data_IF_264834152276
#
_entry.id   IF_264834152276
#
_cell.length_a   1.000
_cell.length_b   1.000
_cell.length_c   1.000
_cell.angle_alpha   90.00
_cell.angle_beta   90.00
_cell.angle_gamma   90.00
#
_symmetry.space_group_name_H-M   'P 1'
#
loop_
_entity.id
_entity.type
_entity.pdbx_description
1 polymer ?
#
# COMPACT_ATOMS: atom_id res chain seq x y z
N UNK A 1 13.64 22.76 1.37
CA UNK A 1 12.54 22.60 2.50
C UNK A 1 11.95 21.30 2.17
N UNK A 2 11.83 20.62 1.17
CA UNK A 2 11.87 19.52 0.35
C UNK A 2 12.50 18.37 1.97
N UNK A 3 13.47 18.45 2.08
CA UNK A 3 14.41 17.20 2.92
C UNK A 3 13.84 17.55 4.03
N UNK A 4 13.33 18.08 4.91
CA UNK A 4 13.34 18.35 6.22
C UNK A 4 11.63 17.86 6.42
N UNK A 5 11.07 18.13 5.68
CA UNK A 5 9.58 17.40 5.29
C UNK A 5 9.62 16.18 5.55
N UNK A 6 10.57 15.68 3.91
CA UNK A 6 10.83 14.00 4.26
C UNK A 6 10.95 13.39 5.38
N UNK A 7 12.18 13.95 6.00
CA UNK A 7 12.58 13.35 7.36
C UNK A 7 11.93 13.34 8.81
N UNK A 8 10.86 14.39 8.63
CA UNK A 8 9.59 14.68 9.52
C UNK A 8 8.85 13.70 9.04
N UNK A 9 8.41 13.47 8.21
CA UNK A 9 7.73 12.22 7.99
C UNK A 9 8.46 10.65 7.73
N UNK A 10 9.52 10.64 7.59
CA UNK A 10 9.81 9.22 7.96
C UNK A 10 10.18 9.18 9.38
N UNK A 11 10.32 9.82 10.27
CA UNK A 11 10.58 9.46 11.72
C UNK A 11 9.02 9.57 12.38
N UNK A 12 7.88 9.85 11.80
CA UNK A 12 6.80 9.78 12.55
C UNK A 12 5.32 9.68 12.20
N UNK A 13 5.50 8.57 10.67
CA UNK A 13 4.68 8.41 9.99
C UNK A 13 5.04 6.60 9.31
N UNK A 14 5.51 5.83 10.05
CA UNK A 14 6.19 4.52 9.43
C UNK A 14 5.96 3.82 10.10
N UNK A 15 4.33 3.20 10.87
CA UNK A 15 3.80 2.36 11.85
C UNK A 15 3.92 0.90 11.01
N UNK A 16 4.31 0.19 11.53
CA UNK A 16 4.58 -1.19 11.48
C UNK A 16 3.37 -2.08 11.98
N UNK A 17 2.57 -3.18 11.17
CA UNK A 17 1.38 -3.62 11.53
C UNK A 17 1.82 -5.46 11.56
N UNK A 18 2.87 -5.62 11.45
CA UNK A 18 2.92 -6.91 11.41
C UNK A 18 3.34 -7.76 12.61
N UNK A 19 2.59 -7.39 13.58
CA UNK A 19 2.63 -7.68 15.29
C UNK A 19 2.67 -9.48 15.86
N UNK A 20 2.59 -9.43 14.52
CA UNK A 20 1.88 -11.03 15.04
C UNK A 20 1.41 -12.70 14.42
N UNK A 21 2.24 -12.52 13.44
CA UNK A 21 2.81 -13.92 13.46
C UNK A 21 3.29 -13.75 11.73
N UNK A 22 4.84 -13.45 11.92
CA UNK A 22 5.68 -13.15 10.10
C UNK A 22 5.56 -14.02 9.83
N UNK A 23 5.26 -13.88 8.18
CA UNK A 23 4.93 -14.69 7.06
C UNK A 23 6.70 -15.19 7.29
N UNK A 24 7.66 -14.39 7.63
CA UNK A 24 8.68 -15.12 7.96
C UNK A 24 9.26 -16.64 8.34
N UNK A 25 8.59 -16.91 9.30
CA UNK A 25 8.07 -17.74 10.56
C UNK A 25 7.92 -19.57 9.44
N UNK A 26 7.57 -19.03 8.31
CA UNK A 26 7.24 -20.15 7.36
C UNK A 26 8.29 -20.14 6.56
N UNK A 27 9.15 -19.25 5.97
CA UNK A 27 10.23 -19.40 5.35
C UNK A 27 11.30 -20.41 6.23
N UNK A 28 12.18 -20.87 4.61
CA UNK A 28 13.68 -21.69 5.36
C UNK A 28 14.64 -20.40 5.80
N UNK A 29 14.93 -21.37 6.34
CA UNK A 29 16.10 -20.15 7.41
C UNK A 29 17.47 -19.28 6.39
N UNK A 30 17.79 -19.92 5.28
CA UNK A 30 18.42 -19.76 4.48
C UNK A 30 17.82 -19.76 2.86
N UNK A 31 18.30 -18.75 2.52
CA UNK A 31 17.72 -18.20 0.76
C UNK A 31 17.97 -19.73 -0.20
N UNK A 32 17.87 -19.42 -1.25
CA UNK A 32 18.11 -20.13 -2.21
C UNK A 32 19.68 -18.98 -3.18
N UNK A 33 20.73 -19.45 -2.93
CA UNK A 33 21.84 -18.22 -3.65
C UNK A 33 21.21 -17.66 -4.38
N UNK A 34 20.39 -18.22 -5.58
CA UNK A 34 19.63 -16.99 -6.51
C UNK A 34 19.22 -15.99 -5.81
N UNK A 35 18.73 -15.45 -4.92
CA UNK A 35 18.08 -14.81 -3.96
C UNK A 35 18.75 -13.60 -3.79
N UNK A 36 20.33 -13.95 -3.93
CA UNK A 36 20.98 -13.00 -3.14
C UNK A 36 21.78 -12.27 -4.37
N UNK A 37 21.12 -12.75 -5.29
CA UNK A 37 21.35 -11.95 -6.74
C UNK A 37 20.23 -11.43 -8.01
N UNK A 38 19.01 -12.15 -7.53
CA UNK A 38 18.32 -11.52 -8.36
C UNK A 38 16.79 -11.57 -7.35
N UNK A 39 15.63 -11.11 -7.73
CA UNK A 39 14.24 -10.72 -7.53
C UNK A 39 13.60 -12.59 -7.20
N UNK A 40 13.23 -12.95 -6.09
CA UNK A 40 12.13 -13.97 -6.19
C UNK A 40 10.86 -13.61 -6.82
N UNK A 41 10.37 -14.70 -7.10
CA UNK A 41 9.01 -14.30 -7.52
C UNK A 41 7.84 -13.61 -6.71
N UNK A 42 8.06 -13.98 -5.22
CA UNK A 42 6.98 -14.00 -4.01
C UNK A 42 7.64 -12.62 -3.64
N UNK A 43 8.66 -12.34 -4.05
CA UNK A 43 9.21 -10.86 -3.16
C UNK A 43 10.05 -11.23 -2.00
N UNK A 44 9.91 -12.57 -1.79
CA UNK A 44 10.79 -13.16 -0.50
C UNK A 44 12.26 -12.69 -0.46
N UNK A 45 13.42 -12.43 0.53
CA UNK A 45 14.37 -12.40 0.63
C UNK A 45 15.15 -10.98 0.10
N UNK A 46 14.58 -10.42 -0.25
CA UNK A 46 15.17 -8.68 -0.44
C UNK A 46 15.66 -7.87 0.48
N UNK A 47 15.16 -8.21 1.54
CA UNK A 47 16.09 -7.38 3.14
C UNK A 47 16.01 -9.02 3.42
N UNK A 48 17.26 -9.51 4.14
CA UNK A 48 17.85 -10.70 4.77
C UNK A 48 18.01 -10.68 5.94
N UNK A 49 17.35 -9.59 6.85
CA UNK A 49 17.40 -9.47 8.27
C UNK A 49 15.66 -9.81 8.70
N UNK A 50 14.98 -9.33 7.29
CA UNK A 50 13.42 -9.96 7.03
C UNK A 50 12.88 -10.08 6.21
N UNK A 51 13.53 -11.39 5.90
CA UNK A 51 12.73 -11.96 5.05
C UNK A 51 11.68 -12.40 3.66
N UNK A 52 10.81 -11.98 5.07
CA UNK A 52 9.40 -12.02 4.18
C UNK A 52 9.02 -10.17 4.09
N UNK A 53 9.80 -9.32 4.53
CA UNK A 53 9.36 -7.88 3.94
C UNK A 53 9.35 -7.65 2.64
N UNK A 54 7.72 -7.15 2.76
CA UNK A 54 7.34 -6.91 0.76
C UNK A 54 7.25 -8.21 -0.27
N UNK A 55 7.06 -9.11 0.82
CA UNK A 55 6.65 -10.24 0.04
C UNK A 55 5.00 -10.71 -0.11
N UNK A 56 4.72 -11.26 -0.97
CA UNK A 56 3.18 -11.73 -1.31
C UNK A 56 2.64 -12.02 0.12
N UNK A 57 1.58 -11.62 0.09
CA UNK A 57 1.49 -11.86 1.50
C UNK A 57 1.30 -11.36 3.05
N UNK A 58 2.43 -10.19 2.78
CA UNK A 58 2.72 -9.37 3.92
C UNK A 58 2.23 -8.31 4.13
N UNK A 59 1.26 -7.82 5.53
CA UNK A 59 0.67 -6.78 5.91
C UNK A 59 1.28 -5.44 5.39
N UNK A 60 0.01 -4.79 4.97
CA UNK A 60 -0.18 -3.25 4.36
C UNK A 60 0.01 -2.47 5.87
N UNK A 61 1.74 -1.80 6.05
CA UNK A 61 2.25 -0.80 6.65
C UNK A 61 1.13 0.41 6.83
N UNK A 62 1.27 1.31 7.78
CA UNK A 62 0.07 2.16 8.08
C UNK A 62 1.32 3.62 8.12
N UNK A 63 0.68 4.87 7.76
CA UNK A 63 1.48 6.35 7.58
C UNK A 63 0.45 7.15 8.84
N UNK A 64 -0.23 6.23 9.53
CA UNK A 64 -0.73 6.73 10.64
C UNK A 64 -0.72 6.41 11.74
N UNK A 65 -0.54 6.53 13.34
CA UNK A 65 -0.64 5.79 14.42
C UNK A 65 -1.93 4.61 14.44
N UNK A 66 -1.94 3.26 14.86
CA UNK A 66 -2.70 2.22 14.34
C UNK A 66 -3.67 2.52 14.79
N UNK A 67 -3.94 3.18 16.20
CA UNK A 67 -5.23 3.40 16.90
C UNK A 67 -6.15 4.72 16.39
N UNK A 68 -5.56 5.20 15.30
CA UNK A 68 -6.44 5.97 14.22
C UNK A 68 -6.67 5.05 12.78
N UNK A 69 -6.49 4.21 12.88
CA UNK A 69 -6.60 3.10 11.66
C UNK A 69 -7.97 2.49 11.31
N UNK A 70 -8.11 2.15 12.79
CA UNK A 70 -9.85 1.32 12.81
C UNK A 70 -10.83 2.32 12.16
N UNK A 71 -11.79 1.45 11.29
CA UNK A 71 -13.01 2.22 10.71
C UNK A 71 -13.62 2.81 11.64
N UNK A 72 -14.76 3.47 11.49
CA UNK A 72 -16.05 3.72 11.98
C UNK A 72 -17.31 2.65 12.14
N UNK A 73 -17.50 2.81 13.13
CA UNK A 73 -18.79 1.43 13.28
C UNK A 73 -19.83 1.81 13.15
N UNK A 74 -20.55 0.60 12.50
CA UNK A 74 -21.70 1.12 11.70
C UNK A 74 -22.99 1.71 13.07
N UNK A 75 -23.72 2.82 12.78
CA UNK A 75 -23.70 3.12 11.26
C UNK A 75 -23.27 4.11 11.12
N UNK A 76 -22.05 4.67 11.80
CA UNK A 76 -21.17 5.54 11.07
C UNK A 76 -20.58 5.50 9.62
N UNK A 77 -20.22 4.28 9.63
CA UNK A 77 -19.50 3.72 8.49
C UNK A 77 -20.43 4.23 7.14
N UNK A 78 -21.75 3.75 7.41
CA UNK A 78 -22.80 4.35 6.17
C UNK A 78 -23.42 5.64 6.20
N UNK A 79 -23.08 6.20 7.04
CA UNK A 79 -23.89 7.55 7.17
C UNK A 79 -22.65 8.84 6.79
N UNK A 80 -23.06 9.67 5.89
CA UNK A 80 -23.74 9.43 4.60
C UNK A 80 -23.70 7.96 3.81
N UNK A 81 -24.97 7.55 3.26
CA UNK A 81 -25.01 6.56 2.07
C UNK A 81 -23.84 6.52 1.57
N UNK A 82 -22.92 5.75 1.64
CA UNK A 82 -22.22 6.18 0.36
C UNK A 82 -22.43 6.06 -0.97
N UNK A 83 -23.73 5.80 -1.50
CA UNK A 83 -24.48 5.77 -2.92
C UNK A 83 -24.86 7.36 -2.71
N UNK A 84 -25.05 8.04 -1.60
CA UNK A 84 -25.26 9.70 -1.89
C UNK A 84 -24.03 9.93 -1.87
N UNK A 85 -23.23 10.08 -1.33
CA UNK A 85 -21.90 10.25 -1.75
C UNK A 85 -21.50 10.35 -2.90
N UNK A 86 -21.41 8.89 -4.01
CA UNK A 86 -21.19 8.73 -5.24
C UNK A 86 -21.77 9.53 -6.28
N UNK A 87 -22.98 9.84 -5.85
CA UNK A 87 -23.73 10.13 -6.99
C UNK A 87 -23.74 11.59 -6.68
N UNK A 88 -23.90 12.49 -5.71
CA UNK A 88 -23.95 14.01 -5.83
C UNK A 88 -22.36 15.03 -5.61
N UNK A 89 -20.91 13.94 -5.17
CA UNK A 89 -20.06 14.27 -5.13
C UNK A 89 -18.87 14.17 -6.66
N UNK A 90 -19.42 12.45 -6.78
CA UNK A 90 -18.24 11.93 -7.49
C UNK A 90 -18.86 11.52 -9.44
N UNK A 91 -20.02 12.10 -9.40
CA UNK A 91 -20.74 12.17 -10.85
C UNK A 91 -19.79 12.47 -11.47
N UNK A 92 -19.31 12.51 -12.37
CA UNK A 92 -18.90 13.34 -13.72
C UNK A 92 -19.80 13.79 -14.61
N UNK A 93 -20.60 15.07 -14.31
CA UNK A 93 -21.35 15.73 -14.89
C UNK A 93 -20.51 16.59 -16.24
N UNK A 94 -19.55 16.35 -16.73
CA UNK A 94 -18.33 17.26 -17.59
C UNK A 94 -17.44 16.63 -17.53
N UNK A 95 -16.73 16.46 -18.56
CA UNK A 95 -15.24 16.34 -18.88
C UNK A 95 -14.49 17.58 -18.57
N UNK A 96 -13.04 17.30 -17.29
CA UNK A 96 -12.25 18.45 -17.43
C UNK A 96 -10.95 17.88 -17.70
N UNK A 97 -10.03 18.24 -18.85
CA UNK A 97 -9.31 17.71 -19.68
C UNK A 97 -7.88 18.37 -18.42
N UNK A 98 -6.89 17.00 -18.38
CA UNK A 98 -5.52 17.53 -17.36
C UNK A 98 -4.52 17.65 -18.57
N UNK A 99 -4.72 19.25 -19.05
CA UNK A 99 -3.58 19.67 -20.44
C UNK A 99 -2.69 19.30 -20.50
N UNK A 100 -1.78 19.10 -18.89
CA UNK A 100 -0.51 18.39 -18.70
C UNK A 100 -0.21 16.77 -19.08
N UNK A 101 -1.01 16.44 -19.16
CA UNK A 101 -0.99 15.01 -19.19
C UNK A 101 -1.35 13.87 -20.01
N UNK A 102 -1.04 12.85 -20.92
CA UNK A 102 -1.87 12.31 -21.78
C UNK A 102 -2.53 10.94 -21.22
N UNK A 103 -3.21 10.11 -22.29
CA UNK A 103 -3.96 8.97 -21.56
C UNK A 103 -2.46 7.94 -21.18
N UNK A 104 -1.46 7.96 -21.77
CA UNK A 104 -0.52 6.89 -21.65
C UNK A 104 -0.17 7.00 -20.44
N UNK A 105 -0.37 8.13 -19.33
CA UNK A 105 -0.06 8.52 -18.31
C UNK A 105 -0.49 7.65 -16.98
N UNK A 106 -2.17 7.85 -17.74
CA UNK A 106 -2.91 7.44 -16.58
C UNK A 106 -3.16 5.66 -17.13
N UNK A 107 -2.56 4.67 -18.06
CA UNK A 107 -2.30 3.55 -18.00
C UNK A 107 -1.14 3.31 -17.40
N UNK A 108 -0.10 3.84 -17.24
CA UNK A 108 1.24 3.64 -16.68
C UNK A 108 0.86 3.36 -15.33
N UNK A 109 0.24 4.38 -14.40
CA UNK A 109 0.14 4.79 -13.14
C UNK A 109 -1.09 2.99 -12.80
N UNK A 110 -1.55 2.99 -13.08
CA UNK A 110 -2.89 1.53 -13.34
C UNK A 110 -1.73 0.53 -13.45
N UNK A 111 -0.34 0.77 -14.57
CA UNK A 111 0.04 -0.90 -14.64
C UNK A 111 0.97 -0.86 -13.58
N UNK A 112 1.67 0.45 -12.39
CA UNK A 112 2.37 0.39 -11.26
C UNK A 112 1.39 0.05 -10.35
N UNK A 113 0.20 0.57 -10.22
CA UNK A 113 -0.84 -0.12 -9.45
C UNK A 113 -0.79 -2.03 -9.16
N UNK A 114 -0.91 -2.46 -10.89
CA UNK A 114 -1.09 -3.96 -10.41
C UNK A 114 0.58 -4.29 -10.47
N UNK A 115 1.71 -3.63 -10.01
CA UNK A 115 2.86 -4.18 -10.21
C UNK A 115 2.60 -4.16 -8.08
N UNK A 116 2.03 -3.06 -7.40
CA UNK A 116 2.19 -2.52 -5.84
C UNK A 116 1.54 -3.33 -5.09
N UNK A 117 0.56 -3.55 -5.35
CA UNK A 117 -0.64 -3.86 -4.25
C UNK A 117 -2.05 -4.14 -4.87
N UNK A 118 -2.48 -5.12 -3.94
CA UNK A 118 -3.82 -5.60 -4.08
C UNK A 118 -4.44 -5.70 -2.77
N UNK A 119 -5.47 -5.67 -2.20
CA UNK A 119 -6.16 -6.27 -0.66
C UNK A 119 -6.70 -7.69 -1.05
N UNK A 120 -6.29 -8.54 -0.25
CA UNK A 120 -6.42 -9.74 -0.28
C UNK A 120 -7.76 -10.41 -0.45
N UNK A 121 -8.23 -11.55 -1.20
CA UNK A 121 -9.60 -11.71 -1.25
C UNK A 121 -10.09 -11.67 0.10
#
# INVERSE_FOLDING_TARGET
MLKGIQDRLRRKNLYDTDSTKPVESLLPKEPDPRALTSRTLDGTFNDLESPGMGSVGSRFGRNVPLQHTFPEKEPQLLTPNPRLVSRELLTRERFQPATTLNVLAAAWIQFEVHDWFSHGK
#
